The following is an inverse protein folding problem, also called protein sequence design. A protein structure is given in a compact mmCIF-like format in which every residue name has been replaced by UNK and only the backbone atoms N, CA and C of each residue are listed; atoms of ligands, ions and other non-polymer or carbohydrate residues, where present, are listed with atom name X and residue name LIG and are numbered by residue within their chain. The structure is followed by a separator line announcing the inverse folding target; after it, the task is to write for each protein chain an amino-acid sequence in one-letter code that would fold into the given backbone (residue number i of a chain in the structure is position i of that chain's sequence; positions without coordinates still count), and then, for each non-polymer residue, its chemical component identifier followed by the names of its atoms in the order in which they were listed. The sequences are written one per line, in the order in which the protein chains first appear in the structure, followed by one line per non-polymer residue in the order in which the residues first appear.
data_IF_999367810196
#
_entry.id   IF_999367810196
#
_cell.length_a   1.000
_cell.length_b   1.000
_cell.length_c   1.000
_cell.angle_alpha   90.00
_cell.angle_beta   90.00
_cell.angle_gamma   90.00
#
_symmetry.space_group_name_H-M   'P 1'
#
loop_
_entity.id
_entity.type
_entity.pdbx_description
1 polymer ?
#
# COMPACT_ATOMS: atom_id res chain seq x y z
N UNK A 1 0.37 44.86 -64.03
CA UNK A 1 1.28 43.76 -64.20
C UNK A 1 1.92 43.67 -62.65
N UNK A 2 1.44 42.36 -61.88
CA UNK A 2 1.43 42.63 -60.58
C UNK A 2 2.81 42.49 -59.72
N UNK A 3 2.92 42.97 -58.38
CA UNK A 3 3.24 42.88 -57.69
C UNK A 3 4.91 42.88 -57.35
N UNK A 4 5.64 43.78 -56.08
CA UNK A 4 6.39 43.79 -55.25
C UNK A 4 7.86 42.78 -55.15
N UNK A 5 8.64 43.69 -54.51
CA UNK A 5 10.01 43.19 -53.63
C UNK A 5 10.70 43.82 -52.54
N UNK A 6 9.98 43.39 -51.36
CA UNK A 6 10.49 43.60 -50.56
C UNK A 6 11.50 43.05 -49.84
N UNK A 7 12.81 43.58 -49.30
CA UNK A 7 14.08 43.27 -48.76
C UNK A 7 13.96 43.40 -47.71
N UNK A 8 13.51 41.79 -46.93
CA UNK A 8 13.21 41.47 -45.79
C UNK A 8 14.74 41.24 -44.84
N UNK A 9 15.07 42.74 -44.08
CA UNK A 9 16.10 42.35 -43.23
C UNK A 9 15.93 40.68 -42.04
N UNK A 10 17.26 40.52 -42.48
CA UNK A 10 17.75 39.50 -41.05
C UNK A 10 17.59 40.29 -39.52
N UNK A 11 16.42 39.66 -38.84
CA UNK A 11 16.11 40.11 -37.34
C UNK A 11 16.63 39.29 -36.69
N UNK A 12 17.64 39.29 -36.04
CA UNK A 12 18.17 38.22 -35.13
C UNK A 12 17.17 38.17 -33.71
N UNK A 13 17.10 36.94 -33.12
CA UNK A 13 15.88 36.77 -32.24
C UNK A 13 15.65 37.75 -31.06
N UNK A 14 16.73 38.95 -30.88
CA UNK A 14 16.70 39.44 -29.88
C UNK A 14 15.71 41.31 -30.04
N UNK A 15 15.16 41.10 -31.07
CA UNK A 15 14.30 42.31 -31.20
C UNK A 15 12.70 41.67 -30.60
N UNK A 16 12.64 41.28 -30.04
CA UNK A 16 10.98 40.75 -29.61
C UNK A 16 10.83 41.14 -27.88
N UNK A 17 12.24 41.65 -27.45
CA UNK A 17 11.78 42.04 -25.89
C UNK A 17 11.43 40.80 -25.28
N UNK A 18 11.95 39.65 -25.27
CA UNK A 18 11.62 38.60 -24.43
C UNK A 18 12.91 38.16 -23.80
N UNK A 19 13.28 38.59 -22.31
CA UNK A 19 14.23 38.08 -21.58
C UNK A 19 14.89 36.24 -21.73
N UNK A 20 15.63 36.08 -21.37
CA UNK A 20 15.42 34.55 -21.30
C UNK A 20 15.33 34.06 -20.05
N UNK A 21 15.27 32.74 -19.71
CA UNK A 21 15.19 32.25 -17.92
C UNK A 21 16.34 33.03 -17.23
N UNK A 22 16.09 33.26 -16.16
CA UNK A 22 16.67 33.63 -15.16
C UNK A 22 16.63 33.60 -13.90
N UNK A 23 18.00 32.95 -13.22
CA UNK A 23 18.26 32.54 -11.61
C UNK A 23 17.96 33.42 -10.74
N UNK A 24 17.01 33.78 -9.93
CA UNK A 24 17.03 34.64 -8.60
C UNK A 24 17.57 34.31 -8.27
N UNK A 25 18.98 34.91 -7.65
CA UNK A 25 19.87 34.25 -6.32
C UNK A 25 19.24 34.85 -4.88
N UNK A 26 18.03 35.20 -4.96
CA UNK A 26 17.62 36.16 -3.54
C UNK A 26 16.60 35.01 -2.72
N UNK A 27 15.71 34.49 -4.30
CA UNK A 27 14.30 33.53 -4.06
C UNK A 27 14.79 32.22 -4.12
N UNK A 28 16.12 31.92 -4.82
CA UNK A 28 16.75 30.61 -5.53
C UNK A 28 15.93 29.71 -6.45
N UNK A 29 15.09 30.48 -7.04
CA UNK A 29 14.20 29.61 -8.10
C UNK A 29 14.00 30.49 -9.41
N UNK A 30 14.12 29.33 -10.53
CA UNK A 30 13.93 30.24 -11.60
C UNK A 30 13.49 31.00 -12.29
N UNK A 31 13.30 31.70 -12.89
CA UNK A 31 12.12 33.03 -13.32
C UNK A 31 11.71 32.71 -14.92
N UNK A 32 10.54 32.82 -15.44
CA UNK A 32 10.46 32.75 -17.06
C UNK A 32 10.65 31.40 -17.83
N UNK A 33 10.41 30.04 -17.10
CA UNK A 33 10.90 28.72 -17.16
C UNK A 33 9.24 28.20 -18.29
N UNK A 34 8.60 28.97 -18.13
CA UNK A 34 7.02 28.24 -18.64
C UNK A 34 6.67 28.19 -20.17
N UNK A 35 7.67 28.50 -21.06
CA UNK A 35 7.41 28.75 -22.42
C UNK A 35 7.44 28.01 -23.74
N UNK A 36 7.21 26.16 -23.06
CA UNK A 36 7.10 25.10 -23.75
C UNK A 36 5.59 24.75 -23.93
N UNK A 37 5.03 25.11 -22.60
CA UNK A 37 3.22 25.18 -22.82
C UNK A 37 2.46 26.31 -23.95
N UNK A 38 3.62 27.87 -23.62
CA UNK A 38 3.38 28.44 -24.83
C UNK A 38 3.26 28.40 -26.38
N UNK A 39 4.33 27.70 -26.63
CA UNK A 39 4.94 27.28 -28.02
C UNK A 39 4.10 25.92 -28.89
N UNK A 40 3.18 24.92 -27.57
CA UNK A 40 2.80 24.07 -28.12
C UNK A 40 1.30 24.26 -28.31
N UNK A 41 1.24 25.71 -28.13
CA UNK A 41 0.06 25.93 -28.04
C UNK A 41 -0.85 26.83 -29.51
N UNK A 42 0.43 27.34 -30.22
CA UNK A 42 0.51 28.09 -31.43
C UNK A 42 0.63 27.27 -32.88
N UNK A 43 1.21 26.21 -32.87
CA UNK A 43 1.40 25.24 -33.90
C UNK A 43 -0.04 24.47 -34.45
N UNK A 44 -1.14 24.43 -34.34
CA UNK A 44 -2.02 23.59 -34.87
C UNK A 44 -2.99 24.15 -34.98
N UNK A 45 -3.49 25.34 -36.38
CA UNK A 45 -4.74 25.36 -36.85
C UNK A 45 -5.69 24.53 -37.89
N UNK A 46 -4.50 23.14 -38.35
CA UNK A 46 -4.86 22.59 -39.15
C UNK A 46 -5.33 21.09 -38.69
N UNK A 47 -5.43 20.77 -37.38
CA UNK A 47 -5.34 19.61 -36.51
C UNK A 47 -6.59 19.57 -35.96
N UNK A 48 -7.34 20.78 -35.87
CA UNK A 48 -8.86 20.31 -35.03
C UNK A 48 -10.01 19.84 -35.67
N UNK A 49 -10.03 19.49 -37.14
CA UNK A 49 -10.60 18.40 -37.76
C UNK A 49 -10.97 17.08 -37.44
N UNK A 50 -9.97 16.49 -36.92
CA UNK A 50 -9.69 15.41 -36.93
C UNK A 50 -10.19 14.94 -35.42
N UNK A 51 -10.03 15.70 -34.65
CA UNK A 51 -9.96 15.29 -33.12
C UNK A 51 -11.39 15.16 -32.93
N UNK A 52 -12.26 16.29 -33.59
CA UNK A 52 -14.07 16.35 -33.75
C UNK A 52 -14.65 15.01 -33.69
N UNK A 53 -14.29 14.38 -34.70
CA UNK A 53 -15.07 12.88 -35.44
C UNK A 53 -14.47 11.98 -34.16
N UNK A 54 -13.40 11.74 -33.75
CA UNK A 54 -12.77 11.08 -32.64
C UNK A 54 -13.50 11.02 -31.26
N UNK A 55 -14.22 12.29 -30.84
CA UNK A 55 -14.96 12.73 -29.79
C UNK A 55 -16.70 12.86 -29.54
N UNK A 56 -16.90 12.67 -30.93
CA UNK A 56 -18.26 11.98 -30.87
C UNK A 56 -18.33 10.52 -30.17
N UNK A 57 -17.61 9.03 -30.65
CA UNK A 57 -17.63 7.84 -29.75
C UNK A 57 -17.63 8.66 -28.34
N UNK A 58 -17.86 9.20 -27.65
CA UNK A 58 -18.03 8.46 -26.24
C UNK A 58 -18.30 7.17 -25.86
N UNK A 59 -17.57 6.33 -26.01
CA UNK A 59 -17.34 4.99 -25.50
C UNK A 59 -17.74 5.01 -24.11
N UNK A 60 -18.86 4.85 -23.83
CA UNK A 60 -18.70 5.07 -22.57
C UNK A 60 -17.39 4.23 -21.59
N UNK A 61 -16.81 5.08 -21.09
CA UNK A 61 -15.46 5.09 -20.42
C UNK A 61 -15.96 3.53 -19.23
N UNK A 62 -15.72 2.41 -19.48
CA UNK A 62 -16.17 1.63 -18.80
C UNK A 62 -15.71 1.98 -17.37
N UNK A 63 -16.95 1.87 -16.08
CA UNK A 63 -16.92 2.12 -14.75
C UNK A 63 -15.95 2.10 -14.34
N UNK A 64 -14.66 3.43 -14.17
CA UNK A 64 -13.45 2.69 -13.28
C UNK A 64 -13.89 2.28 -12.25
N UNK A 65 -13.20 1.00 -12.01
CA UNK A 65 -13.13 -0.51 -11.17
C UNK A 65 -13.00 0.36 -9.67
N UNK A 66 -13.80 0.54 -9.39
CA UNK A 66 -13.41 1.26 -7.90
C UNK A 66 -12.50 0.02 -6.95
N UNK A 67 -12.00 1.01 -6.17
CA UNK A 67 -10.61 0.54 -5.42
C UNK A 67 -11.37 -0.42 -3.90
N UNK A 68 -10.22 -1.86 -4.23
CA UNK A 68 -11.09 -2.61 -3.20
C UNK A 68 -11.12 -1.86 -1.54
N UNK A 69 -12.28 -2.05 -0.55
CA UNK A 69 -11.93 -2.15 0.89
C UNK A 69 -10.78 -2.40 1.31
N UNK A 70 -9.66 -1.04 2.07
CA UNK A 70 -8.79 -1.32 2.98
C UNK A 70 -7.66 -1.97 1.97
N UNK A 71 -7.72 -1.27 0.65
CA UNK A 71 -7.24 -1.92 -0.48
C UNK A 71 -5.45 -0.90 0.04
N UNK A 72 -5.12 0.24 0.34
CA UNK A 72 -3.92 0.66 0.18
C UNK A 72 -3.27 -0.05 1.28
N UNK A 73 -3.71 -0.40 2.83
CA UNK A 73 -3.58 -1.40 3.72
C UNK A 73 -3.18 -3.08 3.02
N UNK A 74 -3.61 -3.00 2.42
CA UNK A 74 -3.86 -4.49 2.21
C UNK A 74 -2.64 -4.70 0.52
N UNK A 75 -2.20 -3.97 0.12
CA UNK A 75 -1.45 -3.11 -0.83
C UNK A 75 0.47 -3.11 -0.33
N UNK A 76 0.38 -2.39 0.65
CA UNK A 76 1.60 -2.39 1.49
C UNK A 76 1.75 -3.39 2.81
N UNK A 77 0.96 -2.90 4.14
CA UNK A 77 1.41 -2.92 5.33
C UNK A 77 0.92 -4.84 5.26
N UNK A 78 -0.15 -5.30 4.72
CA UNK A 78 -0.55 -6.53 4.74
C UNK A 78 0.17 -7.79 3.89
N UNK A 79 1.28 -7.15 2.91
CA UNK A 79 2.03 -7.46 2.22
C UNK A 79 3.40 -8.01 3.19
N UNK A 80 3.74 -6.72 3.75
CA UNK A 80 5.19 -6.82 4.90
C UNK A 80 4.93 -8.28 6.03
N UNK A 81 3.45 -7.67 6.57
CA UNK A 81 3.30 -8.84 7.27
C UNK A 81 3.11 -10.11 7.34
N UNK A 82 2.43 -10.94 5.90
CA UNK A 82 2.75 -12.06 5.22
C UNK A 82 4.03 -11.83 5.42
N UNK A 83 5.32 -11.73 4.82
CA UNK A 83 6.54 -11.67 4.03
C UNK A 83 7.37 -11.97 5.72
N UNK A 84 6.95 -11.11 6.48
CA UNK A 84 7.63 -11.13 8.00
C UNK A 84 7.25 -12.76 8.63
N UNK A 85 5.97 -12.80 8.71
CA UNK A 85 5.22 -14.53 8.97
C UNK A 85 5.65 -15.53 8.45
N UNK A 86 5.78 -15.55 6.84
CA UNK A 86 6.66 -16.15 6.30
C UNK A 86 7.85 -16.75 6.21
N UNK A 87 8.79 -15.25 6.40
CA UNK A 87 10.15 -16.00 7.06
C UNK A 87 10.31 -15.93 8.41
N UNK A 88 9.08 -16.30 9.32
CA UNK A 88 9.12 -16.67 10.66
C UNK A 88 8.74 -18.39 10.76
N UNK A 89 8.59 -18.84 9.40
CA UNK A 89 8.33 -19.85 8.97
C UNK A 89 7.11 -20.73 8.91
N UNK A 90 6.20 -19.92 8.60
CA UNK A 90 5.06 -19.49 8.41
C UNK A 90 4.09 -20.32 7.17
N UNK A 91 3.40 -21.25 7.24
CA UNK A 91 2.74 -21.89 5.96
C UNK A 91 1.77 -20.27 5.45
N UNK A 92 1.14 -20.70 4.54
CA UNK A 92 0.55 -19.66 3.69
C UNK A 92 -0.80 -19.07 4.67
N UNK A 93 -1.41 -20.37 5.63
CA UNK A 93 -2.70 -20.47 5.88
C UNK A 93 -2.23 -19.37 7.21
N UNK A 94 -0.84 -19.88 7.84
CA UNK A 94 -0.47 -19.28 9.20
C UNK A 94 0.32 -18.01 8.53
N UNK A 95 0.47 -17.33 7.57
CA UNK A 95 0.91 -15.67 7.72
C UNK A 95 -0.57 -15.13 7.52
N UNK A 96 -1.44 -15.36 7.11
CA UNK A 96 -2.95 -15.16 6.85
C UNK A 96 -3.67 -15.23 8.38
N UNK A 97 -3.41 -15.94 9.37
CA UNK A 97 -3.50 -16.28 10.63
C UNK A 97 -2.64 -14.70 11.33
N UNK A 98 -1.70 -14.20 11.06
CA UNK A 98 -0.87 -13.30 11.56
C UNK A 98 -1.96 -11.98 11.12
N UNK A 99 -1.71 -12.44 9.86
CA UNK A 99 -3.01 -10.80 8.99
C UNK A 99 -4.00 -11.35 9.43
N UNK A 100 -4.87 -11.54 10.01
CA UNK A 100 -6.10 -11.87 10.33
C UNK A 100 -6.12 -11.76 11.89
N UNK A 101 -5.09 -11.43 12.82
CA UNK A 101 -4.97 -10.56 14.10
C UNK A 101 -4.52 -9.34 13.61
N UNK A 102 -3.56 -9.33 13.01
CA UNK A 102 -3.21 -7.70 12.57
C UNK A 102 -4.53 -6.70 12.30
N UNK A 103 -5.42 -7.55 10.96
CA UNK A 103 -6.56 -6.73 10.76
C UNK A 103 -7.59 -6.39 11.69
N UNK A 104 -7.71 -7.62 12.65
CA UNK A 104 -9.08 -7.32 13.47
C UNK A 104 -8.19 -6.72 14.65
N UNK A 105 -7.46 -6.80 15.31
CA UNK A 105 -6.86 -5.57 16.39
C UNK A 105 -6.57 -4.10 15.70
N UNK A 106 -6.13 -4.13 14.75
CA UNK A 106 -5.94 -2.31 14.06
C UNK A 106 -7.16 -1.68 13.04
N UNK A 107 -8.48 -2.71 12.86
CA UNK A 107 -9.32 -2.19 11.98
C UNK A 107 -8.35 -1.98 10.42
N UNK A 108 -7.98 -2.99 9.68
CA UNK A 108 -7.02 -3.01 8.93
C UNK A 108 -6.04 -1.78 8.80
N UNK A 109 -5.66 -1.80 9.86
CA UNK A 109 -4.45 -1.19 10.12
C UNK A 109 -4.79 0.39 10.47
N UNK A 110 -6.54 0.53 10.61
CA UNK A 110 -6.88 2.29 10.53
C UNK A 110 -6.48 3.14 12.07
N UNK A 111 -6.53 2.20 13.42
CA UNK A 111 -6.28 2.45 14.33
C UNK A 111 -4.72 2.73 14.42
N UNK A 112 -3.90 2.38 14.03
CA UNK A 112 -2.70 2.12 14.06
C UNK A 112 -2.14 3.59 13.17
N UNK A 113 -2.65 3.59 11.62
CA UNK A 113 -2.34 4.95 11.23
C UNK A 113 -2.79 6.23 11.96
N UNK A 114 -3.88 6.20 12.14
CA UNK A 114 -4.99 7.51 12.77
C UNK A 114 -3.97 7.77 14.23
N UNK A 115 -3.49 6.54 14.96
CA UNK A 115 -2.60 7.13 16.28
C UNK A 115 -1.41 7.75 15.86
N UNK A 116 -0.66 6.74 14.49
CA UNK A 116 0.78 7.06 14.26
C UNK A 116 1.19 6.59 15.26
N UNK A 117 1.20 5.46 16.19
CA UNK A 117 1.79 4.44 16.76
C UNK A 117 2.39 2.96 15.89
N UNK A 118 2.01 2.88 14.97
CA UNK A 118 2.42 1.76 14.23
C UNK A 118 1.89 0.15 15.04
N UNK A 119 1.45 0.32 15.92
CA UNK A 119 1.19 -1.19 16.54
C UNK A 119 -0.42 -2.00 16.22
N UNK A 120 -0.24 -2.33 14.99
CA UNK A 120 -0.77 -3.61 15.16
C UNK A 120 -1.52 -4.02 15.79
N UNK A 121 -0.95 -4.76 16.59
CA UNK A 121 -1.39 -6.06 17.61
C UNK A 121 -2.03 -5.22 18.81
N UNK A 122 -2.16 -4.08 19.16
CA UNK A 122 -2.46 -3.83 20.21
C UNK A 122 -2.16 -3.76 21.12
N UNK A 123 0.18 -3.77 21.51
CA UNK A 123 0.87 -4.53 22.07
C UNK A 123 0.78 -3.48 23.10
N UNK A 124 0.88 -4.08 24.81
CA UNK A 124 0.66 -3.11 25.78
C UNK A 124 2.73 -3.03 25.93
N UNK A 125 3.12 -1.92 26.54
CA UNK A 125 4.22 -1.39 27.05
C UNK A 125 4.59 0.11 26.64
N UNK A 126 5.85 0.28 27.24
CA UNK A 126 6.50 1.72 26.89
C UNK A 126 7.81 1.40 25.62
N UNK A 127 8.09 2.96 25.40
CA UNK A 127 7.30 3.64 25.31
C UNK A 127 5.66 3.64 24.33
N UNK A 128 4.72 4.79 24.87
CA UNK A 128 3.70 5.20 24.76
C UNK A 128 3.13 6.05 23.99
N UNK A 129 2.41 5.81 23.60
CA UNK A 129 1.29 7.31 23.21
C UNK A 129 0.01 7.70 23.37
N UNK A 130 -0.38 6.60 23.98
CA UNK A 130 -2.18 6.41 24.34
C UNK A 130 -2.18 5.37 25.10
N UNK A 131 -3.34 5.50 25.74
CA UNK A 131 -3.71 4.65 27.08
C UNK A 131 -5.55 4.25 26.89
N UNK A 132 -5.11 2.84 27.03
CA UNK A 132 -6.96 2.09 27.02
C UNK A 132 -6.87 1.73 28.27
N UNK A 133 -8.36 1.48 28.91
CA UNK A 133 -8.66 0.64 30.04
C UNK A 133 -8.09 -0.55 30.50
N UNK A 134 -7.21 -1.14 29.36
CA UNK A 134 -6.07 -2.41 29.40
C UNK A 134 -4.84 -2.33 29.89
N UNK A 135 -4.71 -0.92 29.21
CA UNK A 135 -2.89 -0.29 29.64
C UNK A 135 -2.69 0.80 28.97
N UNK A 136 -1.23 0.80 28.94
CA UNK A 136 -0.50 2.21 27.72
C UNK A 136 -0.60 0.81 26.68
N UNK A 137 -0.94 1.66 25.11
CA UNK A 137 -0.67 0.79 24.42
C UNK A 137 0.68 1.59 24.02
N UNK A 138 2.01 0.08 23.30
CA UNK A 138 3.29 0.72 23.02
C UNK A 138 2.80 1.46 21.47
N UNK A 139 3.95 2.32 21.45
CA UNK A 139 4.37 3.13 20.42
C UNK A 139 5.66 2.65 19.78
N UNK A 140 5.72 2.69 18.45
CA UNK A 140 7.11 2.16 17.54
C UNK A 140 7.46 3.16 16.25
N UNK A 141 6.91 4.57 16.44
CA UNK A 141 7.01 5.67 15.79
C UNK A 141 8.61 5.49 15.18
N UNK A 142 9.17 5.54 16.84
CA UNK A 142 10.76 5.73 17.17
C UNK A 142 11.61 4.62 17.28
N UNK A 143 10.83 3.42 16.75
CA UNK A 143 11.54 2.32 17.50
C UNK A 143 11.85 1.31 15.76
N UNK A 144 11.32 2.22 15.37
CA UNK A 144 11.36 1.10 13.39
C UNK A 144 10.08 0.55 12.88
N UNK A 145 9.21 1.25 13.35
CA UNK A 145 7.64 1.29 12.74
C UNK A 145 6.79 -0.06 12.82
N UNK A 146 6.73 -0.29 11.62
CA UNK A 146 5.68 -2.04 11.76
C UNK A 146 6.42 -2.73 11.67
N UNK A 147 8.12 -2.77 11.21
CA UNK A 147 8.62 -3.91 11.30
C UNK A 147 9.14 -3.92 13.20
N UNK A 148 9.43 -3.19 13.60
CA UNK A 148 9.34 -2.95 14.96
C UNK A 148 8.42 -4.20 16.56
N UNK A 149 7.36 -3.10 15.51
CA UNK A 149 6.14 -4.10 15.90
C UNK A 149 5.75 -5.11 15.98
N UNK A 150 5.87 -5.82 14.42
CA UNK A 150 5.75 -7.32 13.65
C UNK A 150 6.91 -8.11 15.13
N UNK A 151 7.97 -7.69 15.03
CA UNK A 151 9.32 -8.26 16.00
C UNK A 151 8.61 -8.05 16.97
N UNK A 152 7.98 -7.10 18.08
CA UNK A 152 8.01 -7.30 19.62
C UNK A 152 6.59 -8.35 19.74
N UNK A 153 5.39 -8.29 18.36
CA UNK A 153 4.16 -9.31 18.40
C UNK A 153 4.88 -10.34 18.50
N UNK A 154 5.80 -11.09 17.65
CA UNK A 154 6.36 -12.48 17.65
C UNK A 154 7.27 -12.78 19.07
N UNK A 155 7.67 -11.68 19.01
CA UNK A 155 8.81 -11.81 20.60
C UNK A 155 7.71 -12.14 21.63
N UNK A 156 6.64 -11.81 21.74
CA UNK A 156 5.36 -11.82 23.01
C UNK A 156 4.67 -12.90 22.68
N UNK A 157 4.39 -13.51 21.44
CA UNK A 157 3.65 -14.64 21.12
C UNK A 157 4.96 -15.50 21.47
N UNK A 158 5.78 -15.85 20.99
CA UNK A 158 6.89 -17.22 21.69
C UNK A 158 6.98 -17.00 23.44
N UNK A 159 6.68 -16.03 23.98
CA UNK A 159 7.38 -16.02 25.05
C UNK A 159 5.52 -16.51 25.74
N UNK A 160 4.48 -15.92 25.08
CA UNK A 160 3.52 -16.53 26.82
C UNK A 160 2.69 -17.40 26.08
N UNK A 161 2.41 -17.88 24.69
CA UNK A 161 1.93 -18.88 23.99
C UNK A 161 2.74 -19.38 22.79
N UNK A 162 3.18 -20.54 23.91
CA UNK A 162 4.22 -21.03 23.10
C UNK A 162 3.77 -22.26 21.62
N UNK A 163 2.52 -22.90 21.82
CA UNK A 163 1.88 -23.24 20.44
C UNK A 163 1.80 -22.47 19.45
N UNK A 164 1.52 -21.25 19.28
CA UNK A 164 1.37 -20.42 18.42
C UNK A 164 2.69 -20.56 17.30
N UNK A 165 3.58 -21.22 17.32
CA UNK A 165 5.08 -21.35 16.93
C UNK A 165 4.87 -22.55 15.55
N UNK A 166 4.00 -23.37 16.62
CA UNK A 166 3.24 -24.97 16.04
C UNK A 166 2.25 -24.77 14.97
N UNK A 167 1.38 -23.86 15.27
CA UNK A 167 0.19 -23.77 14.28
C UNK A 167 0.37 -23.16 13.32
N UNK A 168 1.23 -22.09 13.08
CA UNK A 168 1.59 -20.57 11.90
C UNK A 168 2.27 -21.55 10.54
N UNK A 169 2.83 -22.91 11.24
CA UNK A 169 3.09 -23.87 10.64
C UNK A 169 2.38 -24.41 9.53
N UNK A 170 1.19 -25.10 10.00
CA UNK A 170 0.01 -25.95 9.42
C UNK A 170 -0.82 -25.50 8.69
N UNK A 171 -0.64 -26.24 7.10
CA UNK A 171 -1.76 -25.89 5.99
C UNK A 171 -2.73 -25.72 6.04
N UNK A 172 -3.24 -26.61 7.10
CA UNK A 172 -4.75 -25.77 7.85
C UNK A 172 -4.84 -25.28 9.63
N UNK A 173 -6.11 -24.61 9.69
CA UNK A 173 -5.82 -24.36 10.65
C UNK A 173 -7.00 -24.53 11.44
N UNK A 174 -7.62 -24.87 12.53
CA UNK A 174 -9.14 -24.85 13.02
C UNK A 174 -9.39 -23.90 14.20
N UNK A 175 -10.25 -23.64 14.36
CA UNK A 175 -10.70 -22.51 15.69
C UNK A 175 -10.33 -23.45 16.99
N UNK A 176 -10.38 -24.59 17.43
CA UNK A 176 -9.85 -25.30 18.16
C UNK A 176 -8.24 -25.24 17.98
N UNK A 177 -7.28 -25.26 17.37
CA UNK A 177 -6.42 -24.89 17.26
C UNK A 177 -5.60 -23.36 17.48
N UNK A 178 -6.66 -22.23 16.98
CA UNK A 178 -5.73 -21.35 17.77
C UNK A 178 -6.48 -21.16 18.96
N UNK A 179 -7.54 -21.78 19.67
CA UNK A 179 -8.17 -21.26 20.90
C UNK A 179 -7.44 -21.91 21.99
N UNK A 180 -6.97 -23.39 21.31
CA UNK A 180 -5.18 -23.78 22.41
C UNK A 180 -4.12 -23.11 21.85
N UNK A 181 -3.65 -22.29 20.89
CA UNK A 181 -2.23 -21.33 20.83
C UNK A 181 -2.71 -20.32 21.63
N UNK A 182 -3.70 -19.49 21.43
CA UNK A 182 -4.04 -18.24 22.37
C UNK A 182 -4.68 -18.30 24.07
N UNK A 183 -5.02 -19.51 24.29
CA UNK A 183 -5.44 -19.56 25.95
C UNK A 183 -7.14 -19.46 25.73
N UNK A 184 -7.84 -19.42 24.97
CA UNK A 184 -9.17 -18.87 24.50
C UNK A 184 -9.70 -20.16 24.78
N UNK A 185 -11.62 -19.30 24.20
CA UNK A 185 -12.10 -20.90 24.23
C UNK A 185 -11.98 -21.75 25.16
N UNK A 186 -12.43 -22.88 25.13
CA UNK A 186 -12.02 -23.80 26.33
C UNK A 186 -11.49 -24.25 26.86
N UNK A 187 -9.95 -23.81 26.61
CA UNK A 187 -8.65 -23.62 26.81
C UNK A 187 -8.72 -22.06 28.00
N UNK A 188 -9.49 -21.27 28.34
CA UNK A 188 -9.60 -20.31 28.64
C UNK A 188 -9.01 -20.38 30.11
N UNK A 189 -8.16 -19.64 30.92
CA UNK A 189 -7.81 -20.10 31.81
C UNK A 189 -8.46 -19.66 33.26
N UNK A 190 -8.41 -19.81 34.25
CA UNK A 190 -9.71 -19.52 35.37
C UNK A 190 -8.90 -18.51 35.63
N UNK A 191 -9.84 -17.22 36.55
CA UNK A 191 -9.40 -16.24 36.89
C UNK A 191 -8.10 -16.44 38.48
N UNK A 192 -7.71 -17.68 38.64
CA UNK A 192 -6.26 -17.81 39.76
C UNK A 192 -5.19 -17.95 38.59
N UNK A 193 -5.64 -18.67 37.74
CA UNK A 193 -4.37 -18.64 36.83
C UNK A 193 -3.64 -17.85 35.69
N UNK A 194 -4.97 -16.93 35.73
CA UNK A 194 -4.15 -15.79 34.66
C UNK A 194 -3.63 -14.73 36.08
N UNK A 195 -3.82 -14.71 37.30
CA UNK A 195 -2.90 -14.05 38.10
C UNK A 195 -1.78 -14.76 38.89
N UNK A 196 -1.36 -16.22 38.19
CA UNK A 196 -0.68 -16.88 37.92
C UNK A 196 0.37 -17.45 37.44
N UNK A 197 0.61 -16.27 35.96
CA UNK A 197 1.06 -16.76 34.79
C UNK A 197 0.96 -17.27 33.47
N UNK A 198 -0.45 -17.84 33.56
CA UNK A 198 -0.86 -18.02 32.48
C UNK A 198 -2.04 -17.34 31.56
N UNK A 199 -1.69 -16.11 30.72
CA UNK A 199 -2.54 -15.30 30.45
C UNK A 199 -3.67 -15.97 28.97
N UNK A 200 -4.50 -15.27 28.79
CA UNK A 200 -5.42 -15.43 27.60
C UNK A 200 -5.01 -14.72 26.42
N UNK A 201 -5.06 -14.46 25.29
CA UNK A 201 -4.75 -13.55 24.28
C UNK A 201 -5.92 -12.24 24.76
N UNK A 202 -6.91 -12.79 24.21
CA UNK A 202 -8.60 -12.46 24.49
C UNK A 202 -9.25 -12.24 26.10
N UNK A 203 -9.58 -12.14 26.31
CA UNK A 203 -10.64 -12.38 27.56
C UNK A 203 -12.02 -11.66 27.73
N UNK A 204 -12.44 -11.46 26.29
CA UNK A 204 -14.18 -11.13 25.35
C UNK A 204 -14.73 -12.47 25.63
N UNK A 205 -16.01 -12.61 26.50
CA UNK A 205 -16.82 -13.18 26.45
C UNK A 205 -18.36 -13.16 26.01
N UNK A 206 -19.09 -13.60 25.88
CA UNK A 206 -20.47 -13.10 24.92
C UNK A 206 -21.55 -13.01 26.34
N UNK A 207 -22.83 -13.13 26.39
CA UNK A 207 -23.43 -12.65 27.24
C UNK A 207 -24.11 -14.14 27.98
N UNK A 208 -23.54 -15.19 27.54
CA UNK A 208 -23.43 -16.70 27.68
C UNK A 208 -22.13 -16.95 29.35
N UNK A 209 -21.23 -16.04 28.46
CA UNK A 209 -19.87 -16.38 29.15
C UNK A 209 -19.01 -16.97 28.81
N UNK A 210 -19.12 -17.40 27.11
CA UNK A 210 -18.32 -18.38 26.22
C UNK A 210 -17.21 -17.52 25.85
N UNK A 211 -16.02 -17.64 25.17
CA UNK A 211 -15.39 -17.18 24.59
C UNK A 211 -15.09 -17.76 22.95
N UNK A 212 -15.03 -16.90 21.89
CA UNK A 212 -14.85 -17.47 20.76
C UNK A 212 -14.00 -17.26 20.02
N UNK A 213 -13.17 -16.77 20.34
CA UNK A 213 -11.52 -16.25 19.82
C UNK A 213 -11.52 -16.62 18.45
N UNK A 214 -10.94 -17.91 18.39
CA UNK A 214 -10.53 -19.20 17.19
C UNK A 214 -11.97 -18.86 16.44
N UNK A 215 -13.02 -19.00 16.58
CA UNK A 215 -14.13 -18.74 15.89
C UNK A 215 -14.28 -17.35 15.16
N UNK A 216 -13.99 -16.66 15.59
CA UNK A 216 -13.62 -15.35 15.38
C UNK A 216 -12.69 -15.21 14.36
N UNK A 217 -11.21 -15.39 14.91
CA UNK A 217 -10.56 -15.17 14.18
C UNK A 217 -10.40 -16.21 12.78
N UNK A 218 -10.75 -17.49 12.93
CA UNK A 218 -10.62 -18.48 11.84
C UNK A 218 -11.77 -17.72 10.51
N UNK A 219 -13.64 -17.19 11.10
CA UNK A 219 -13.97 -16.30 10.23
C UNK A 219 -13.05 -15.22 9.47
N UNK A 220 -12.57 -14.68 10.23
CA UNK A 220 -11.40 -13.14 10.07
C UNK A 220 -10.58 -13.93 9.02
N UNK A 221 -9.73 -14.81 8.87
CA UNK A 221 -8.86 -15.66 7.95
C UNK A 221 -9.62 -15.24 6.64
N UNK A 222 -10.56 -15.95 6.63
CA UNK A 222 -10.98 -16.52 5.24
C UNK A 222 -11.91 -15.12 4.79
N UNK A 223 -12.45 -13.67 5.24
CA UNK A 223 -12.52 -12.79 5.29
C UNK A 223 -11.52 -11.96 4.88
N UNK A 224 -10.31 -11.48 4.82
CA UNK A 224 -8.89 -10.98 4.75
C UNK A 224 -8.33 -12.00 3.60
N UNK A 225 -8.48 -13.10 3.61
CA UNK A 225 -8.05 -13.96 2.10
C UNK A 225 -8.45 -13.07 1.07
N UNK A 226 -10.09 -12.68 1.20
CA UNK A 226 -10.59 -12.28 -0.04
C UNK A 226 -10.10 -11.27 -0.19
N UNK A 227 -10.65 -9.98 0.63
CA UNK A 227 -10.11 -8.98 0.32
C UNK A 227 -8.57 -8.81 0.19
N UNK A 228 -7.45 -9.46 0.15
CA UNK A 228 -6.20 -9.01 0.31
C UNK A 228 -5.87 -9.63 -1.19
N UNK A 229 -6.87 -11.20 -1.65
CA UNK A 229 -6.62 -11.21 -2.80
C UNK A 229 -6.78 -10.13 -4.00
N UNK A 230 -8.34 -9.63 -3.59
CA UNK A 230 -9.21 -8.79 -4.50
C UNK A 230 -8.46 -7.41 -4.44
N UNK A 231 -7.20 -6.76 -4.03
CA UNK A 231 -7.06 -5.78 -3.54
C UNK A 231 -5.25 -5.92 -4.34
N UNK A 232 -4.75 -7.12 -4.33
CA UNK A 232 -3.55 -7.76 -4.82
C UNK A 232 -3.97 -7.85 -6.46
N UNK A 233 -5.19 -8.40 -7.26
CA UNK A 233 -5.68 -8.21 -8.56
C UNK A 233 -5.82 -7.14 -9.04
N UNK A 234 -6.77 -6.03 -8.31
CA UNK A 234 -6.83 -4.99 -8.57
C UNK A 234 -5.91 -4.08 -8.71
N UNK A 235 -4.34 -3.90 -7.74
CA UNK A 235 -3.39 -3.38 -8.11
C UNK A 235 -2.51 -3.79 -9.32
N UNK A 236 -2.53 -5.41 -9.36
CA UNK A 236 -1.72 -5.97 -10.57
C UNK A 236 -2.08 -5.33 -12.00
N UNK A 237 -3.49 -5.10 -12.16
CA UNK A 237 -4.33 -4.76 -13.16
C UNK A 237 -3.92 -3.33 -13.16
N UNK A 238 -4.17 -2.16 -12.15
CA UNK A 238 -3.78 -0.82 -12.01
C UNK A 238 -2.10 -1.03 -12.50
N UNK A 239 -1.40 -1.85 -12.17
CA UNK A 239 0.11 -1.60 -12.59
C UNK A 239 0.47 -1.58 -14.39
N UNK A 240 -0.71 -2.77 -14.74
CA UNK A 240 0.00 -3.35 -15.87
C UNK A 240 -0.96 -2.27 -17.19
N UNK A 241 -1.99 -1.24 -16.53
CA UNK A 241 -2.34 -0.05 -17.58
C UNK A 241 -1.41 1.01 -17.10
N UNK A 242 -0.57 1.49 -15.94
CA UNK A 242 0.89 1.76 -15.76
C UNK A 242 1.91 1.68 -16.67
N UNK A 243 1.94 0.59 -16.73
CA UNK A 243 3.64 0.14 -18.08
C UNK A 243 2.91 0.32 -19.12
N UNK A 244 1.95 0.37 -19.44
CA UNK A 244 0.77 0.36 -20.70
C UNK A 244 1.40 2.13 -21.06
N UNK A 245 0.83 3.21 -20.15
CA UNK A 245 1.25 3.93 -20.10
C UNK A 245 2.92 4.65 -20.19
N UNK A 246 3.82 4.11 -19.59
CA UNK A 246 4.98 4.19 -19.50
C UNK A 246 5.50 3.96 -21.00
N UNK A 247 5.22 2.59 -21.64
CA UNK A 247 5.29 2.50 -22.16
C UNK A 247 5.26 3.41 -23.82
N UNK A 248 4.22 4.10 -23.73
CA UNK A 248 3.87 4.71 -24.67
C UNK A 248 4.92 5.81 -24.64
N UNK A 249 4.88 6.39 -23.57
CA UNK A 249 5.49 7.74 -23.38
C UNK A 249 7.28 7.82 -23.47
N UNK A 250 7.65 6.57 -23.35
CA UNK A 250 9.36 5.89 -23.39
C UNK A 250 9.36 5.97 -25.30
N UNK A 251 8.01 4.94 -25.86
CA UNK A 251 8.57 5.19 -27.59
C UNK A 251 7.90 6.06 -28.31
N UNK A 252 7.27 7.10 -27.46
CA UNK A 252 6.38 7.89 -28.37
C UNK A 252 7.39 9.33 -28.39
N UNK A 253 8.15 9.36 -27.34
CA UNK A 253 8.70 10.85 -27.34
C UNK A 253 9.88 11.33 -26.98
N UNK A 254 10.52 9.72 -27.54
CA UNK A 254 12.31 9.51 -27.44
C UNK A 254 13.03 10.78 -27.12
N UNK A 255 12.42 11.41 -28.34
CA UNK A 255 13.64 12.91 -28.61
C UNK A 255 13.33 14.10 -27.49
N UNK A 256 12.14 13.89 -26.66
CA UNK A 256 11.46 15.20 -25.72
C UNK A 256 12.06 15.06 -24.19
N UNK A 257 12.71 13.91 -23.85
CA UNK A 257 13.20 13.23 -22.93
C UNK A 257 14.58 14.05 -22.10
N UNK A 258 14.66 14.91 -21.22
CA UNK A 258 15.93 14.65 -20.81
C UNK A 258 16.34 13.41 -19.72
N UNK A 259 17.80 13.43 -19.88
CA UNK A 259 17.95 11.83 -19.12
C UNK A 259 17.14 11.64 -17.86
N UNK A 260 16.96 12.61 -17.09
CA UNK A 260 16.61 12.39 -15.58
C UNK A 260 15.24 12.09 -15.62
N UNK A 261 14.56 12.55 -16.93
CA UNK A 261 13.13 12.18 -16.84
C UNK A 261 12.53 10.51 -17.40
N UNK A 262 13.26 10.34 -18.23
CA UNK A 262 13.59 9.00 -18.84
C UNK A 262 14.22 7.70 -17.38
N UNK A 263 15.35 7.80 -16.97
CA UNK A 263 15.38 7.50 -15.71
C UNK A 263 14.58 7.21 -14.88
N UNK A 264 13.75 8.13 -14.26
CA UNK A 264 12.49 8.12 -13.59
C UNK A 264 11.85 7.15 -13.53
N UNK A 265 11.41 7.32 -15.60
CA UNK A 265 10.11 6.49 -15.92
C UNK A 265 10.93 4.68 -15.76
N UNK A 266 11.88 4.64 -16.46
CA UNK A 266 12.23 3.57 -16.28
C UNK A 266 12.50 3.29 -15.05
N UNK A 267 12.86 3.37 -13.80
CA UNK A 267 12.98 3.18 -12.65
C UNK A 267 11.26 3.07 -11.81
N UNK A 268 10.49 3.47 -12.46
CA UNK A 268 8.90 3.83 -12.05
C UNK A 268 8.35 2.68 -12.58
N UNK A 269 8.93 1.84 -14.04
CA UNK A 269 8.69 0.39 -14.69
C UNK A 269 9.07 -0.71 -14.04
N UNK A 270 10.22 -0.58 -13.44
CA UNK A 270 10.83 -1.23 -13.12
C UNK A 270 10.50 -1.78 -11.33
N UNK A 271 9.90 -1.08 -10.95
CA UNK A 271 9.41 -1.10 -9.47
C UNK A 271 7.83 -1.62 -9.69
N UNK A 272 7.43 -1.55 -10.68
CA UNK A 272 5.68 -1.76 -10.86
C UNK A 272 5.98 -3.37 -11.26
N UNK A 273 7.07 -4.10 -12.53
CA UNK A 273 7.43 -5.15 -12.35
C UNK A 273 7.24 -6.06 -11.53
N UNK A 274 8.24 -5.34 -10.05
CA UNK A 274 8.80 -6.57 -9.21
C UNK A 274 7.44 -6.38 -8.42
N UNK A 275 6.79 -5.16 -8.02
CA UNK A 275 5.80 -5.22 -7.39
C UNK A 275 4.50 -6.05 -7.71
N UNK A 276 4.47 -6.23 -9.03
CA UNK A 276 3.55 -7.77 -9.77
C UNK A 276 4.13 -8.69 -9.48
N UNK A 277 5.10 -9.22 -9.90
CA UNK A 277 6.05 -10.59 -9.46
C UNK A 277 5.18 -10.91 -8.41
N UNK A 278 5.42 -9.80 -7.27
CA UNK A 278 5.41 -10.32 -5.90
C UNK A 278 3.96 -10.54 -5.33
N UNK A 279 3.25 -9.67 -5.96
CA UNK A 279 1.70 -9.56 -5.83
C UNK A 279 0.91 -10.99 -6.37
N UNK A 280 1.64 -11.50 -7.79
CA UNK A 280 1.13 -12.79 -8.38
C UNK A 280 1.45 -14.15 -7.49
N UNK A 281 2.61 -13.63 -7.23
CA UNK A 281 3.41 -14.58 -5.73
C UNK A 281 2.46 -15.06 -4.67
N UNK A 282 2.00 -13.87 -3.97
CA UNK A 282 1.39 -14.22 -2.45
C UNK A 282 -0.35 -14.66 -3.29
N UNK A 283 -0.66 -14.11 -4.30
CA UNK A 283 -2.17 -14.16 -4.76
C UNK A 283 -2.43 -15.68 -5.15
N UNK A 284 -1.33 -16.27 -5.73
CA UNK A 284 -0.88 -17.79 -5.99
C UNK A 284 -0.64 -18.58 -4.68
N UNK A 285 -0.24 -17.82 -3.68
CA UNK A 285 0.34 -18.94 -2.38
C UNK A 285 -1.01 -19.34 -1.50
N UNK A 286 -1.31 -17.77 -1.25
CA UNK A 286 -2.83 -18.05 -0.66
C UNK A 286 -4.51 -18.38 -1.36
N UNK A 287 -4.27 -19.19 -2.23
CA UNK A 287 -5.86 -19.69 -3.19
C UNK A 287 -5.89 -21.20 -2.88
#
# INVERSE_FOLDING_TARGET
MAKTSSSGKHKNASSLGVKGPQYNRQTGQWENTDKVGAMMQRRSPQGNRVAEDVKAKAISAPPKKEKPVHHQFLTTIAVEIYDFAKAKGASSQGALLVLAQASLESGYGASAIKHGDYNLFGVMGKPFKRSTSHGTVKDYSNLGGYQAALTDYFNKIDKNWSHFSSIIKNDTITADDIDKAFNTGTYYPTAKERHGGKYAYNADMDSSGANHYGEHLLKQIGGVKKRFKNSLDFQIEANKERLKEINTILTGNSLLFTDPVKSTLEEEKRQLVIQNEKFNTVSNEIN
#
